data_IF_723289052118
#
_entry.id   IF_723289052118
#
_cell.length_a   1.000
_cell.length_b   1.000
_cell.length_c   1.000
_cell.angle_alpha   90.00
_cell.angle_beta   90.00
_cell.angle_gamma   90.00
#
_symmetry.space_group_name_H-M   'P 1'
#
loop_
_entity.id
_entity.type
_entity.pdbx_description
1 polymer ?
#
# COMPACT_ATOMS: atom_id res chain seq x y z
N UNK A 1 43.48 47.52 -44.58
CA UNK A 1 42.15 47.06 -44.79
C UNK A 1 42.14 46.09 -43.15
N UNK A 2 41.65 46.60 -42.39
CA UNK A 2 41.06 45.61 -40.80
C UNK A 2 40.04 45.05 -40.40
N UNK A 3 39.66 43.75 -40.96
CA UNK A 3 38.81 43.23 -40.93
C UNK A 3 38.55 42.60 -39.59
N UNK A 4 37.51 43.33 -38.67
CA UNK A 4 37.11 43.00 -37.31
C UNK A 4 36.21 41.98 -37.38
N UNK A 5 36.24 40.51 -36.46
CA UNK A 5 36.00 39.89 -36.21
C UNK A 5 34.84 39.65 -34.84
N UNK A 6 33.84 39.46 -35.14
CA UNK A 6 32.94 39.96 -34.11
C UNK A 6 32.20 38.49 -33.80
N UNK A 7 32.45 37.92 -31.89
CA UNK A 7 32.08 36.92 -31.93
C UNK A 7 30.67 37.07 -31.05
N UNK A 8 29.93 35.89 -31.10
CA UNK A 8 28.73 36.48 -30.39
C UNK A 8 28.71 35.54 -29.71
N UNK A 9 28.37 36.18 -27.99
CA UNK A 9 28.43 35.41 -27.15
C UNK A 9 26.93 34.87 -26.85
N UNK A 10 27.15 33.58 -26.58
CA UNK A 10 25.56 32.56 -26.35
C UNK A 10 25.51 32.52 -24.79
N UNK A 11 24.45 33.14 -24.62
CA UNK A 11 23.96 33.22 -22.71
C UNK A 11 23.16 31.79 -22.63
N UNK A 12 24.06 30.99 -22.18
CA UNK A 12 23.85 29.63 -21.47
C UNK A 12 22.58 29.99 -20.44
N UNK A 13 21.77 29.91 -20.41
CA UNK A 13 20.34 29.62 -19.30
C UNK A 13 20.34 28.47 -18.98
N UNK A 14 20.79 28.19 -17.86
CA UNK A 14 21.12 26.73 -16.72
C UNK A 14 19.66 27.16 -16.33
N UNK A 15 18.61 26.20 -17.03
CA UNK A 15 17.59 25.97 -16.18
C UNK A 15 17.79 24.97 -14.95
N UNK A 16 17.98 25.19 -13.98
CA UNK A 16 17.83 24.54 -12.58
C UNK A 16 16.79 23.74 -12.22
N UNK A 17 16.54 22.19 -12.64
CA UNK A 17 15.40 21.72 -12.75
C UNK A 17 15.63 22.00 -11.12
N UNK A 18 14.51 22.34 -11.08
CA UNK A 18 13.97 22.09 -9.00
C UNK A 18 13.34 20.78 -9.16
N UNK A 19 13.82 19.63 -8.15
CA UNK A 19 13.63 18.33 -8.24
C UNK A 19 12.68 19.18 -6.69
N UNK A 20 10.66 18.97 -7.35
CA UNK A 20 10.68 18.32 -6.35
C UNK A 20 10.41 17.46 -5.64
N UNK A 21 10.59 17.73 -4.03
CA UNK A 21 10.72 16.32 -3.49
C UNK A 21 8.91 15.99 -3.16
N UNK A 22 8.36 14.78 -3.56
CA UNK A 22 7.14 14.43 -3.14
C UNK A 22 7.03 14.13 -1.40
N UNK A 23 6.22 15.30 -1.45
CA UNK A 23 6.00 15.02 0.24
C UNK A 23 5.50 13.86 0.52
N UNK A 24 5.68 13.35 1.38
CA UNK A 24 4.82 11.64 1.96
C UNK A 24 2.93 12.32 2.21
N UNK A 25 2.29 11.99 1.47
CA UNK A 25 0.99 12.41 1.64
C UNK A 25 0.55 11.23 2.38
N UNK A 26 0.95 9.85 2.65
CA UNK A 26 0.08 8.93 2.79
C UNK A 26 -0.67 8.70 4.42
N UNK A 27 -0.05 9.60 4.48
CA UNK A 27 -0.95 9.94 6.61
C UNK A 27 -2.55 10.23 6.17
N UNK A 28 -2.75 10.93 5.26
CA UNK A 28 -4.27 11.04 4.54
C UNK A 28 -5.07 9.63 4.63
N UNK A 29 -4.19 8.73 4.18
CA UNK A 29 -5.25 7.35 4.05
C UNK A 29 -5.46 6.74 5.98
N UNK A 30 -4.75 7.42 6.44
CA UNK A 30 -4.73 6.86 8.00
C UNK A 30 -5.22 8.02 9.34
N UNK A 31 -5.73 8.34 8.46
CA UNK A 31 -6.44 9.99 9.07
C UNK A 31 -7.86 9.26 9.41
N UNK A 32 -7.64 9.04 11.16
CA UNK A 32 -9.04 8.58 11.93
C UNK A 32 -10.02 8.77 12.46
N UNK A 33 -10.14 10.34 12.03
CA UNK A 33 -11.47 11.52 12.41
C UNK A 33 -12.67 11.28 11.76
N UNK A 34 -12.36 9.86 11.10
CA UNK A 34 -13.65 9.30 10.57
C UNK A 34 -13.15 8.39 9.95
N UNK A 35 -14.35 6.84 9.80
CA UNK A 35 -14.16 5.42 9.11
C UNK A 35 -14.60 5.84 7.72
N UNK A 36 -12.95 5.56 7.20
CA UNK A 36 -12.90 5.90 5.73
C UNK A 36 -14.01 4.89 5.17
N UNK A 37 -14.90 4.63 4.12
CA UNK A 37 -15.59 4.16 2.71
C UNK A 37 -14.05 3.92 1.55
N UNK A 38 -14.53 2.31 1.88
CA UNK A 38 -13.36 1.58 0.53
C UNK A 38 -14.24 1.38 0.04
N UNK A 39 -15.14 1.42 -1.77
CA UNK A 39 -16.06 0.69 -2.25
C UNK A 39 -15.12 0.37 -3.56
N UNK A 40 -15.25 -1.13 -3.59
CA UNK A 40 -14.09 -2.24 -4.53
C UNK A 40 -15.16 -2.57 -5.28
N UNK A 41 -14.97 -2.42 -6.61
CA UNK A 41 -15.34 -2.90 -8.20
C UNK A 41 -14.74 -3.49 -8.77
N UNK A 42 -15.13 -5.05 -8.72
CA UNK A 42 -14.42 -5.51 -9.63
C UNK A 42 -15.46 -6.98 -10.46
N UNK A 43 -14.65 -7.76 -11.59
CA UNK A 43 -15.66 -8.65 -12.01
C UNK A 43 -16.15 -9.90 -11.03
N UNK A 44 -17.10 -10.13 -10.66
CA UNK A 44 -17.72 -11.36 -10.13
C UNK A 44 -17.09 -12.58 -10.59
N UNK A 45 -17.04 -12.82 -11.42
CA UNK A 45 -16.10 -14.64 -11.64
C UNK A 45 -14.83 -14.28 -11.02
N UNK A 46 -14.24 -13.43 -10.86
CA UNK A 46 -12.48 -13.35 -10.44
C UNK A 46 -13.18 -12.87 -9.22
N UNK A 47 -14.00 -12.20 -8.26
CA UNK A 47 -14.29 -12.15 -6.82
C UNK A 47 -14.11 -13.49 -6.33
N UNK A 48 -15.55 -14.55 -6.99
CA UNK A 48 -15.40 -15.87 -6.82
C UNK A 48 -14.37 -16.31 -7.13
N UNK A 49 -13.47 -16.68 -8.00
CA UNK A 49 -12.48 -17.00 -8.01
C UNK A 49 -11.50 -17.19 -7.03
N UNK A 50 -11.26 -15.60 -6.54
CA UNK A 50 -10.68 -15.36 -5.29
C UNK A 50 -11.02 -16.49 -3.92
N UNK A 51 -12.36 -16.03 -3.85
CA UNK A 51 -12.54 -17.03 -2.98
C UNK A 51 -12.89 -18.58 -2.83
N UNK A 52 -12.60 -19.31 -3.62
CA UNK A 52 -12.33 -20.51 -4.21
C UNK A 52 -10.97 -21.12 -4.17
N UNK A 53 -10.51 -20.36 -4.68
CA UNK A 53 -8.57 -20.38 -3.88
C UNK A 53 -8.14 -19.56 -3.31
N UNK A 54 -8.27 -19.99 -1.94
CA UNK A 54 -8.09 -19.34 -0.74
C UNK A 54 -6.46 -19.58 -0.37
N UNK A 55 -5.64 -20.29 -1.36
CA UNK A 55 -4.60 -20.87 -0.83
C UNK A 55 -3.32 -19.80 -0.99
N UNK A 56 -2.18 -20.31 -0.20
CA UNK A 56 -1.20 -18.94 -0.31
C UNK A 56 -0.24 -19.31 -1.59
N UNK A 57 -0.15 -20.38 -1.98
CA UNK A 57 -0.09 -20.73 -3.81
C UNK A 57 -0.69 -19.60 -5.08
N UNK A 58 -1.86 -19.47 -4.11
CA UNK A 58 -2.14 -18.77 -5.47
C UNK A 58 -2.88 -17.32 -5.06
N UNK A 59 -1.61 -16.16 -4.78
CA UNK A 59 -1.05 -15.04 -4.93
C UNK A 59 -1.51 -14.32 -5.68
N UNK A 60 -2.41 -14.84 -6.84
CA UNK A 60 -3.11 -13.96 -8.19
C UNK A 60 -3.45 -12.54 -7.87
N UNK A 61 -3.38 -11.50 -8.48
CA UNK A 61 -3.68 -10.18 -8.30
C UNK A 61 -4.85 -10.11 -9.21
N UNK A 62 -5.81 -9.65 -8.96
CA UNK A 62 -7.39 -9.59 -10.12
C UNK A 62 -7.47 -8.49 -10.30
N UNK A 63 -7.80 -7.57 -11.15
CA UNK A 63 -8.17 -6.29 -11.41
C UNK A 63 -9.52 -6.03 -11.00
N UNK A 64 -9.03 -4.64 -10.13
CA UNK A 64 -10.05 -3.83 -9.64
C UNK A 64 -9.95 -2.29 -9.86
N UNK A 65 -11.52 -1.57 -9.16
CA UNK A 65 -11.34 -0.24 -9.04
C UNK A 65 -11.64 -0.06 -7.87
N UNK A 66 -11.07 0.83 -7.18
CA UNK A 66 -11.37 1.85 -6.01
C UNK A 66 -11.74 3.41 -5.83
N UNK A 67 -13.50 3.16 -5.38
CA UNK A 67 -13.38 4.65 -4.55
C UNK A 67 -12.99 4.58 -3.35
N UNK A 68 -11.94 5.10 -2.60
CA UNK A 68 -11.65 5.51 -1.88
C UNK A 68 -12.09 7.15 -1.28
N UNK A 69 -12.93 7.12 0.73
CA UNK A 69 -13.65 8.19 0.46
C UNK A 69 -13.37 8.65 2.88
N UNK A 70 -12.28 9.50 2.28
CA UNK A 70 -13.16 9.70 4.25
C UNK A 70 -12.58 11.52 4.23
N UNK A 71 -12.21 11.98 5.41
CA UNK A 71 -12.58 13.52 5.59
C UNK A 71 -12.02 14.29 4.33
N UNK A 72 -10.44 13.65 3.83
CA UNK A 72 -9.37 14.47 3.34
C UNK A 72 -9.53 14.36 1.80
N UNK A 73 -10.08 12.90 1.19
CA UNK A 73 -10.04 12.07 -0.02
C UNK A 73 -11.28 11.71 -0.18
N UNK A 74 -11.81 11.70 -1.85
CA UNK A 74 -12.77 11.18 -2.13
C UNK A 74 -11.90 11.10 -3.82
N UNK A 75 -11.84 9.92 -3.63
CA UNK A 75 -10.84 9.31 -5.43
C UNK A 75 -11.28 8.25 -5.41
N UNK A 76 -11.52 8.49 -7.01
CA UNK A 76 -11.63 6.63 -7.83
C UNK A 76 -9.92 6.65 -8.84
N UNK A 77 -9.65 5.02 -8.24
CA UNK A 77 -8.83 5.03 -9.14
C UNK A 77 -9.03 2.97 -9.35
N UNK A 78 -9.07 3.24 -10.88
CA UNK A 78 -8.98 1.89 -11.46
C UNK A 78 -7.41 1.14 -11.13
N UNK A 79 -7.44 -0.31 -12.25
CA UNK A 79 -6.54 -1.03 -12.33
C UNK A 79 -5.44 -1.34 -11.43
N UNK A 80 -6.70 -1.16 -9.67
CA UNK A 80 -6.00 -2.06 -8.76
C UNK A 80 -5.55 -3.21 -8.68
N UNK A 81 -4.73 -3.82 -8.45
CA UNK A 81 -4.31 -5.25 -7.89
C UNK A 81 -5.29 -5.84 -6.72
N UNK A 82 -6.45 -6.57 -6.81
CA UNK A 82 -6.60 -7.20 -5.02
C UNK A 82 -6.55 -8.44 -5.02
N UNK A 83 -6.14 -8.90 -4.09
CA UNK A 83 -5.92 -10.62 -4.05
C UNK A 83 -6.89 -11.10 -2.37
N UNK A 84 -6.57 -12.41 -1.90
CA UNK A 84 -6.81 -12.31 -0.42
C UNK A 84 -5.52 -12.57 0.00
N UNK A 85 -5.88 -12.10 1.69
CA UNK A 85 -4.43 -11.93 2.22
C UNK A 85 -4.37 -12.71 3.48
N UNK A 86 -3.26 -13.51 4.45
CA UNK A 86 -3.55 -13.67 5.34
C UNK A 86 -2.60 -15.57 5.46
N UNK A 87 -2.52 -15.71 6.78
CA UNK A 87 -2.16 -17.30 6.58
C UNK A 87 -3.68 -18.32 7.01
N UNK A 88 -3.73 -18.57 8.31
CA UNK A 88 -4.70 -18.72 9.12
C UNK A 88 -5.97 -18.01 8.48
N UNK A 89 -6.13 -16.63 8.35
CA UNK A 89 -7.43 -15.98 8.14
C UNK A 89 -7.67 -16.31 6.48
N UNK A 90 -7.02 -17.01 5.83
CA UNK A 90 -7.45 -17.17 4.59
C UNK A 90 -8.83 -17.84 4.82
N UNK A 91 -9.24 -19.12 5.21
CA UNK A 91 -10.36 -19.50 5.47
C UNK A 91 -11.41 -19.10 6.20
N UNK A 92 -11.36 -17.78 6.86
CA UNK A 92 -12.24 -17.29 7.71
C UNK A 92 -13.10 -17.27 6.89
N UNK A 93 -14.52 -16.84 7.06
CA UNK A 93 -15.80 -16.90 6.37
C UNK A 93 -15.95 -15.03 5.83
N UNK A 94 -14.70 -13.94 6.51
CA UNK A 94 -14.25 -12.95 6.50
C UNK A 94 -12.86 -12.68 6.12
N UNK A 95 -12.73 -12.56 4.94
CA UNK A 95 -11.55 -12.93 4.35
C UNK A 95 -10.53 -11.42 4.13
N UNK A 96 -9.81 -11.38 4.44
CA UNK A 96 -8.21 -10.27 4.54
C UNK A 96 -7.99 -9.82 3.39
N UNK A 97 -8.32 -8.87 2.55
CA UNK A 97 -7.66 -8.10 1.47
C UNK A 97 -6.31 -7.38 1.43
N UNK A 98 -5.46 -8.00 0.50
CA UNK A 98 -4.46 -6.94 0.03
C UNK A 98 -4.67 -6.33 -1.15
N UNK A 99 -4.44 -4.72 -1.60
CA UNK A 99 -4.61 -3.51 -2.24
C UNK A 99 -3.24 -3.25 -3.32
N UNK A 100 -3.21 -3.20 -4.17
CA UNK A 100 -1.66 -2.95 -4.83
C UNK A 100 -2.12 -1.82 -6.03
N UNK A 101 -1.56 -1.00 -5.82
CA UNK A 101 -2.06 0.15 -6.79
C UNK A 101 -0.85 0.17 -8.04
N UNK A 102 0.16 -0.57 -7.98
CA UNK A 102 1.70 -0.29 -8.60
C UNK A 102 1.40 -1.93 -9.58
N UNK A 103 0.85 -2.74 -9.44
CA UNK A 103 0.75 -4.43 -9.95
C UNK A 103 0.49 -4.13 -11.30
N UNK A 104 -0.64 -3.57 -11.59
CA UNK A 104 -1.17 -3.67 -13.39
C UNK A 104 -0.63 -2.03 -13.86
N UNK A 105 -0.51 -1.05 -13.19
CA UNK A 105 0.46 0.05 -13.56
C UNK A 105 1.96 0.59 -12.44
N UNK A 106 2.99 0.03 -13.50
CA UNK A 106 4.27 -0.11 -13.10
C UNK A 106 4.47 1.13 -11.89
N UNK A 107 4.85 1.89 -11.27
CA UNK A 107 5.62 2.66 -10.48
C UNK A 107 3.88 3.83 -9.78
N UNK A 108 2.92 3.24 -9.70
CA UNK A 108 1.75 4.49 -9.80
C UNK A 108 2.08 3.98 -7.87
N UNK A 109 2.04 5.19 -7.80
CA UNK A 109 1.61 5.21 -5.84
C UNK A 109 0.34 6.14 -5.14
N UNK A 110 -0.76 5.24 -4.53
CA UNK A 110 -1.46 6.19 -3.98
C UNK A 110 -1.36 6.73 -2.87
N UNK A 111 -1.61 8.05 -2.71
CA UNK A 111 -0.65 9.05 -1.90
C UNK A 111 0.23 8.16 -1.41
N UNK A 112 1.35 8.02 -1.87
CA UNK A 112 2.71 7.68 -1.84
C UNK A 112 2.53 6.60 -1.29
N UNK A 113 1.49 5.42 -0.95
CA UNK A 113 1.87 4.14 -1.17
C UNK A 113 1.24 3.40 -2.33
N UNK A 114 2.50 2.17 -2.28
CA UNK A 114 2.09 1.00 -3.25
C UNK A 114 1.24 0.41 -2.97
N UNK A 115 0.76 -0.17 -1.84
CA UNK A 115 0.12 -1.39 -1.46
C UNK A 115 -0.58 -0.86 -0.15
N UNK A 116 -1.61 -1.41 0.62
CA UNK A 116 -2.34 -1.54 1.82
C UNK A 116 -3.17 -2.32 1.84
N UNK A 117 -3.16 -2.91 2.87
CA UNK A 117 -3.86 -3.93 3.59
C UNK A 117 -5.26 -3.71 4.78
N UNK A 118 -6.37 -4.21 3.89
CA UNK A 118 -7.62 -4.94 4.50
C UNK A 118 -7.38 -6.18 5.42
N UNK A 119 -7.27 -5.72 6.87
CA UNK A 119 -7.91 -6.31 7.72
C UNK A 119 -8.71 -7.07 8.08
N UNK A 120 -9.70 -8.41 7.74
CA UNK A 120 -11.41 -8.51 8.43
C UNK A 120 -11.38 -8.78 10.05
N UNK A 121 -10.06 -8.80 10.62
CA UNK A 121 -9.87 -9.45 12.10
C UNK A 121 -10.42 -10.16 13.24
N UNK A 122 -10.94 -11.45 11.89
CA UNK A 122 -12.64 -12.62 12.24
C UNK A 122 -12.02 -13.02 13.61
N UNK A 123 -10.26 -13.09 13.94
CA UNK A 123 -10.51 -13.75 15.45
C UNK A 123 -10.26 -12.51 16.87
N UNK A 124 -10.37 -11.11 16.55
CA UNK A 124 -10.83 -10.54 17.03
C UNK A 124 -11.74 -9.49 17.12
N UNK A 125 -12.78 -10.22 18.18
CA UNK A 125 -14.17 -9.51 18.33
C UNK A 125 -14.63 -7.96 18.66
N UNK A 126 -13.59 -7.35 18.90
CA UNK A 126 -13.10 -5.96 19.37
C UNK A 126 -13.26 -5.32 18.30
N UNK A 127 -12.01 -5.81 16.88
CA UNK A 127 -11.60 -5.30 16.13
C UNK A 127 -10.73 -3.98 16.32
N UNK A 128 -10.01 -3.82 17.33
CA UNK A 128 -8.92 -3.19 17.93
C UNK A 128 -7.65 -3.33 18.33
N UNK A 129 -7.39 -4.55 19.06
CA UNK A 129 -6.64 -5.12 19.25
C UNK A 129 -4.78 -4.85 18.56
N UNK A 130 -4.64 -4.84 17.54
CA UNK A 130 -3.80 -4.82 16.61
C UNK A 130 -3.74 -3.54 16.45
N UNK A 131 -4.44 -2.64 15.81
CA UNK A 131 -4.46 -1.24 15.49
C UNK A 131 -4.19 -0.19 17.26
N UNK A 132 -4.75 -1.03 18.42
CA UNK A 132 -3.68 -0.14 19.45
C UNK A 132 -2.65 -0.65 19.53
N UNK A 133 -2.24 -1.77 19.46
CA UNK A 133 -1.17 -2.22 19.48
C UNK A 133 0.21 -1.47 18.58
N UNK A 134 -0.50 -1.01 17.57
CA UNK A 134 0.20 -0.77 16.51
C UNK A 134 0.53 1.07 16.82
N UNK A 135 -0.62 2.03 17.19
CA UNK A 135 -0.74 2.90 17.72
C UNK A 135 0.00 3.04 18.97
N UNK A 136 0.18 2.02 20.03
CA UNK A 136 0.73 2.78 20.79
C UNK A 136 2.70 2.58 20.87
N UNK A 137 2.55 1.51 19.78
CA UNK A 137 4.64 1.06 19.67
C UNK A 137 4.70 2.78 18.71
N UNK A 138 3.74 3.07 18.14
CA UNK A 138 4.46 4.40 17.51
C UNK A 138 4.18 5.58 18.33
N UNK A 139 3.21 5.68 19.73
CA UNK A 139 3.65 6.76 20.77
C UNK A 139 4.45 6.32 21.53
N UNK A 140 5.05 5.49 21.67
CA UNK A 140 6.53 5.34 22.28
C UNK A 140 7.81 5.44 21.68
N UNK A 141 7.54 5.84 20.24
CA UNK A 141 8.62 5.95 19.15
C UNK A 141 9.27 4.84 18.53
N UNK A 142 8.61 3.74 18.62
CA UNK A 142 9.10 2.73 18.32
C UNK A 142 8.13 2.09 17.07
N UNK A 143 8.85 2.46 15.41
CA UNK A 143 8.43 2.27 14.18
C UNK A 143 7.50 0.97 13.87
N UNK A 144 6.18 1.58 13.74
CA UNK A 144 5.14 0.67 13.37
C UNK A 144 4.46 1.08 12.44
N UNK A 145 3.36 0.28 12.28
CA UNK A 145 2.30 0.62 10.52
C UNK A 145 1.42 1.29 11.15
N UNK A 146 1.36 2.32 10.17
CA UNK A 146 -0.27 3.08 10.53
C UNK A 146 -1.58 2.39 10.21
N UNK A 147 -2.32 2.39 10.99
CA UNK A 147 -3.57 2.02 10.93
C UNK A 147 -5.12 2.70 11.32
N UNK A 148 -6.00 2.59 10.49
CA UNK A 148 -7.79 2.99 10.47
C UNK A 148 -8.49 2.54 10.16
N UNK A 149 -9.17 2.89 10.77
CA UNK A 149 -10.61 1.44 10.49
C UNK A 149 -11.47 2.02 8.73
N UNK A 150 -11.49 1.33 8.44
CA UNK A 150 -12.65 0.93 6.73
C UNK A 150 -13.72 0.33 6.74
N UNK A 151 -15.05 1.23 6.72
CA UNK A 151 -16.35 0.40 5.85
C UNK A 151 -16.06 -0.10 4.80
N UNK A 152 -15.29 -1.75 4.29
CA UNK A 152 -15.52 -2.17 3.11
C UNK A 152 -16.49 -2.44 2.16
N UNK A 153 -16.68 -2.34 0.83
CA UNK A 153 -18.00 -2.67 -0.08
C UNK A 153 -17.33 -3.35 -0.93
N UNK A 154 -17.45 -4.44 -1.35
CA UNK A 154 -17.64 -5.20 -3.05
C UNK A 154 -18.62 -4.97 -4.00
N UNK A 155 -18.55 -4.56 -4.72
CA UNK A 155 -19.76 -4.67 -5.98
C UNK A 155 -21.03 -4.13 -5.49
N UNK A 156 -20.72 -2.81 -4.62
CA UNK A 156 -22.14 -2.71 -3.70
C UNK A 156 -22.32 -3.25 -2.73
N UNK A 157 -22.08 -4.37 -2.28
CA UNK A 157 -22.12 -5.22 -0.87
C UNK A 157 -21.43 -4.86 0.10
N UNK A 158 -21.96 -4.31 1.82
CA UNK A 158 -21.10 -4.33 2.98
C UNK A 158 -20.37 -5.51 2.97
N UNK A 159 -19.25 -5.48 3.08
CA UNK A 159 -18.22 -6.49 3.66
C UNK A 159 -17.95 -7.00 4.94
N UNK A 160 -18.11 -5.73 6.00
CA UNK A 160 -17.88 -5.27 7.31
C UNK A 160 -17.21 -3.82 7.47
N UNK A 161 -16.70 -3.90 8.50
CA UNK A 161 -15.70 -2.83 9.19
C UNK A 161 -14.69 -3.28 9.49
N UNK A 162 -12.89 -3.11 8.81
CA UNK A 162 -12.46 -3.80 8.54
C UNK A 162 -10.86 -2.62 9.32
N UNK A 163 -9.61 -3.50 9.48
CA UNK A 163 -8.40 -2.25 9.70
C UNK A 163 -7.65 -2.13 8.58
N UNK A 164 -7.82 -0.90 7.97
CA UNK A 164 -6.90 -0.70 7.11
C UNK A 164 -5.64 -0.22 7.29
N UNK A 165 -4.15 -1.36 7.12
CA UNK A 165 -3.01 -1.20 7.70
C UNK A 165 -1.81 -1.00 6.67
N UNK A 166 -0.93 -0.11 6.91
CA UNK A 166 0.09 0.24 6.55
C UNK A 166 1.14 -0.80 6.24
N UNK A 167 1.17 -1.44 4.46
CA UNK A 167 2.42 -2.34 3.93
C UNK A 167 3.28 -1.55 4.34
N UNK A 168 4.70 -2.72 4.83
CA UNK A 168 5.44 -2.47 5.10
C UNK A 168 7.02 -3.17 4.23
N UNK A 169 6.88 -1.70 3.55
CA UNK A 169 8.09 -1.75 2.39
C UNK A 169 8.88 -1.04 2.55
N UNK A 170 9.68 -0.41 1.47
CA UNK A 170 11.27 0.18 0.84
C UNK A 170 11.15 1.92 1.54
N UNK A 171 9.27 2.09 1.15
CA UNK A 171 8.25 3.23 1.23
C UNK A 171 8.81 3.33 2.70
N UNK A 172 7.76 2.33 3.65
CA UNK A 172 7.72 2.53 5.16
C UNK A 172 9.34 2.43 5.93
N UNK A 173 10.30 2.14 5.51
CA UNK A 173 11.99 2.15 5.46
C UNK A 173 12.42 3.35 5.59
N UNK A 174 12.37 3.97 3.81
CA UNK A 174 12.63 5.22 3.77
C UNK A 174 12.08 6.35 4.91
N UNK A 175 10.67 6.14 5.00
CA UNK A 175 10.26 6.85 6.13
C UNK A 175 10.72 7.20 7.71
N UNK A 176 10.62 5.79 7.86
CA UNK A 176 10.86 5.70 9.54
C UNK A 176 12.33 5.35 10.13
N UNK A 177 13.26 5.20 9.15
CA UNK A 177 14.84 5.01 9.45
C UNK A 177 15.96 6.13 8.59
N UNK A 178 16.80 6.32 9.54
CA UNK A 178 17.93 7.33 8.48
C UNK A 178 18.64 6.38 7.35
N UNK A 179 19.03 5.35 7.53
CA UNK A 179 19.61 4.28 6.98
C UNK A 179 18.88 3.13 5.77
N UNK A 180 18.22 3.05 4.98
CA UNK A 180 17.49 2.64 4.17
C UNK A 180 17.99 1.54 3.27
N UNK A 181 19.48 1.38 3.46
CA UNK A 181 20.47 0.36 2.97
C UNK A 181 20.48 -0.99 3.71
N UNK A 182 19.37 -1.05 4.88
CA UNK A 182 19.03 -2.04 5.16
C UNK A 182 18.11 -3.45 4.71
N UNK A 183 18.71 -5.17 5.06
CA UNK A 183 17.12 -6.13 4.95
C UNK A 183 15.97 -5.85 5.44
N UNK A 184 14.84 -5.50 4.97
CA UNK A 184 13.66 -5.95 5.12
C UNK A 184 13.19 -7.62 5.78
N UNK A 185 13.38 -8.31 6.66
CA UNK A 185 12.70 -9.32 7.08
C UNK A 185 11.69 -9.65 7.11
N UNK A 186 11.15 -10.86 7.22
CA UNK A 186 9.57 -11.18 7.46
C UNK A 186 9.35 -12.92 8.01
N UNK A 187 9.22 -12.78 9.19
CA UNK A 187 8.82 -14.33 9.90
C UNK A 187 7.49 -14.95 9.58
N UNK A 188 7.59 -15.79 8.61
CA UNK A 188 6.67 -16.72 7.78
C UNK A 188 6.44 -17.75 8.61
N UNK A 189 5.75 -18.23 9.07
CA UNK A 189 4.70 -19.85 9.48
C UNK A 189 5.30 -20.70 8.96
N UNK A 190 6.02 -21.73 9.40
CA UNK A 190 7.35 -22.42 9.42
C UNK A 190 8.43 -21.77 8.90
N UNK A 191 9.13 -20.64 8.87
CA UNK A 191 10.12 -20.24 8.83
C UNK A 191 11.81 -21.20 9.23
N UNK A 192 12.12 -21.54 7.55
CA UNK A 192 13.13 -22.61 7.66
C UNK A 192 14.73 -21.60 7.01
N UNK A 193 14.45 -20.07 7.41
CA UNK A 193 15.90 -19.28 7.46
C UNK A 193 16.03 -19.54 5.89
N UNK A 194 15.07 -20.60 4.93
CA UNK A 194 15.60 -19.86 3.16
C UNK A 194 14.81 -18.33 2.71
N UNK A 195 16.02 -18.19 1.56
CA UNK A 195 15.94 -16.53 1.08
C UNK A 195 14.34 -17.02 0.08
N UNK A 196 13.87 -16.10 0.59
CA UNK A 196 12.09 -16.49 -0.73
C UNK A 196 12.20 -15.94 -2.24
N UNK A 197 13.22 -15.21 -2.43
CA UNK A 197 13.51 -14.78 -3.53
C UNK A 197 14.80 -15.37 -4.24
N UNK A 198 14.68 -15.79 -5.21
CA UNK A 198 15.44 -16.76 -6.12
C UNK A 198 16.49 -15.63 -6.67
N UNK A 199 16.88 -14.46 -6.38
CA UNK A 199 17.62 -13.66 -6.92
C UNK A 199 18.92 -13.65 -5.80
N UNK A 200 19.88 -14.65 -6.41
CA UNK A 200 20.74 -14.95 -6.23
C UNK A 200 21.77 -13.45 -5.76
N UNK A 201 22.32 -13.12 -5.04
CA UNK A 201 23.21 -11.96 -5.01
C UNK A 201 24.28 -13.16 -4.74
N UNK A 202 24.96 -12.99 -5.52
CA UNK A 202 26.65 -13.00 -5.14
C UNK A 202 27.36 -11.92 -4.99
#
# INVERSE_FOLDING_TARGET
MKTKFLMPLFLFVFISIISFSQNDESWKIYDDSEVAEIRITMNPDDLQYLYDNPEKENDSMMVSSINFKNALIEETIDSVGIRIRGNTSRESAKKSFKLSFNTFIKGRKFYSLEKLNLNGEHNDPSIIRSKLCWDFFNDIGIASSRASHAAVYINGDYYGLYISVEHIDENFIKKNFKDDSGNLWKCLYGANLTPLNNNNIS
#
